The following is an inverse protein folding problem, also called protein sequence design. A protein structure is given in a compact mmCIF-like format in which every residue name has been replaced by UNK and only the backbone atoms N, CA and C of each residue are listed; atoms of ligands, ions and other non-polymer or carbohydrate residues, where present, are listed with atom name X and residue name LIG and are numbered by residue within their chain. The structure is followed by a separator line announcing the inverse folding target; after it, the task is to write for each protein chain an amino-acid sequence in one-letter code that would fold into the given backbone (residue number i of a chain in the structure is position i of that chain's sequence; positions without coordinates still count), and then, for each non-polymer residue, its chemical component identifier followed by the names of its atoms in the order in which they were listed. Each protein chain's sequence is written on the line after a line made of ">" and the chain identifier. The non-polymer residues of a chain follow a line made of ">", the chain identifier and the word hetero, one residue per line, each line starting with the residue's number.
data_IF_512918357653
#
_entry.id   IF_512918357653
#
_cell.length_a   1.000
_cell.length_b   1.000
_cell.length_c   1.000
_cell.angle_alpha   90.00
_cell.angle_beta   90.00
_cell.angle_gamma   90.00
#
_symmetry.space_group_name_H-M   'P 1'
#
loop_
_entity.id
_entity.type
_entity.pdbx_description
1 polymer ?
#
# COMPACT_ATOMS: atom_id res chain seq x y z
N UNK A 1 -9.64 12.31 -17.28
CA UNK A 1 -9.02 11.24 -17.32
C UNK A 1 -10.05 10.15 -16.06
N UNK A 2 -10.45 9.15 -16.58
CA UNK A 2 -11.51 8.69 -15.84
C UNK A 2 -11.28 8.22 -14.40
N UNK A 3 -10.12 7.41 -14.32
CA UNK A 3 -9.54 7.13 -12.54
C UNK A 3 -9.37 8.90 -11.87
N UNK A 4 -8.61 10.15 -11.99
CA UNK A 4 -8.64 11.44 -11.59
C UNK A 4 -10.74 11.75 -11.30
N UNK A 5 -11.33 11.47 -12.24
CA UNK A 5 -12.84 12.10 -12.05
C UNK A 5 -13.44 11.08 -11.41
N UNK A 6 -13.32 9.82 -11.04
CA UNK A 6 -13.40 9.02 -9.60
C UNK A 6 -13.32 9.69 -8.71
N UNK A 7 -11.43 9.62 -8.37
CA UNK A 7 -11.76 10.11 -7.38
C UNK A 7 -11.88 11.14 -6.73
N UNK A 8 -11.97 12.40 -7.58
CA UNK A 8 -12.78 13.85 -7.22
C UNK A 8 -14.14 13.51 -6.91
N UNK A 9 -14.86 12.66 -7.27
CA UNK A 9 -16.12 11.84 -6.72
C UNK A 9 -16.23 11.71 -5.34
N UNK A 10 -15.84 10.62 -5.23
CA UNK A 10 -15.83 9.86 -4.03
C UNK A 10 -15.25 10.92 -2.55
N UNK A 11 -14.62 12.00 -3.41
CA UNK A 11 -13.90 12.46 -1.84
C UNK A 11 -12.50 11.72 -1.61
N UNK A 12 -11.72 11.49 -2.24
CA UNK A 12 -10.74 10.45 -2.24
C UNK A 12 -9.34 11.22 -3.05
N UNK A 13 -8.50 10.48 -2.51
CA UNK A 13 -6.95 11.41 -2.54
C UNK A 13 -6.13 10.33 -3.74
N UNK A 14 -5.21 11.23 -3.97
CA UNK A 14 -4.29 10.40 -5.01
C UNK A 14 -2.82 10.46 -4.06
N UNK A 15 -2.80 9.86 -3.85
CA UNK A 15 -1.22 9.99 -3.17
C UNK A 15 0.23 8.84 -3.62
N UNK A 16 1.24 9.80 -3.20
CA UNK A 16 2.42 8.75 -4.00
C UNK A 16 3.04 8.42 -2.65
N UNK A 17 3.94 7.29 -2.82
CA UNK A 17 4.78 6.66 -1.53
C UNK A 17 5.94 6.61 -2.22
N UNK A 18 7.33 6.75 -1.27
CA UNK A 18 8.57 6.64 -1.68
C UNK A 18 8.60 4.91 -2.16
N UNK A 19 9.49 4.48 -2.83
CA UNK A 19 10.09 3.20 -3.25
C UNK A 19 10.69 2.52 -1.99
N UNK A 20 11.79 3.28 -1.11
CA UNK A 20 12.29 2.68 0.56
C UNK A 20 11.30 2.99 1.35
N UNK A 21 9.62 3.20 1.37
CA UNK A 21 8.64 2.88 2.63
C UNK A 21 7.78 1.99 2.10
N UNK A 22 7.60 1.73 0.70
CA UNK A 22 7.00 0.58 0.05
C UNK A 22 8.08 -1.09 0.58
N UNK A 23 9.42 -0.74 0.02
CA UNK A 23 10.22 -1.85 0.59
C UNK A 23 10.02 -2.43 1.97
N UNK A 24 10.61 -1.34 2.58
CA UNK A 24 10.75 -1.80 4.15
C UNK A 24 9.46 -2.15 4.68
N UNK A 25 7.99 -1.49 4.09
CA UNK A 25 6.76 -2.26 4.51
C UNK A 25 6.84 -3.35 4.15
N UNK A 26 6.88 -3.73 3.49
CA UNK A 26 6.95 -5.45 2.54
C UNK A 26 7.90 -6.48 3.55
N UNK A 27 9.14 -5.98 3.44
CA UNK A 27 9.49 -6.63 4.75
C UNK A 27 8.81 -6.84 6.04
N UNK A 28 8.46 -5.59 6.65
CA UNK A 28 8.02 -5.41 7.50
C UNK A 28 6.56 -6.65 7.44
N UNK A 29 5.53 -6.50 6.84
CA UNK A 29 4.32 -7.23 6.81
C UNK A 29 4.98 -8.77 6.65
N UNK A 30 5.96 -9.22 5.88
CA UNK A 30 6.55 -10.35 5.86
C UNK A 30 7.21 -11.03 6.86
N UNK A 31 7.72 -10.39 7.81
CA UNK A 31 8.37 -10.57 9.01
C UNK A 31 7.38 -10.83 9.89
N UNK A 32 6.56 -10.17 9.89
CA UNK A 32 5.47 -9.43 11.20
C UNK A 32 4.07 -10.57 11.01
N UNK A 33 3.78 -11.35 9.93
CA UNK A 33 2.43 -12.28 8.99
C UNK A 33 2.80 -13.09 8.22
N UNK A 34 4.09 -13.20 7.51
CA UNK A 34 4.24 -13.93 6.43
C UNK A 34 3.44 -13.74 5.32
N UNK A 35 2.76 -12.66 5.06
CA UNK A 35 2.02 -12.51 3.82
C UNK A 35 3.08 -12.07 2.76
N UNK A 36 2.29 -13.00 1.53
CA UNK A 36 3.62 -12.41 0.12
C UNK A 36 2.73 -11.27 -0.34
N UNK A 37 2.52 -10.30 -0.23
CA UNK A 37 2.02 -8.81 -0.65
C UNK A 37 2.69 -8.16 -1.52
N UNK A 38 2.29 -7.93 -2.65
CA UNK A 38 3.20 -7.65 -4.25
C UNK A 38 3.43 -5.95 -3.79
N UNK A 39 4.53 -5.10 -4.30
CA UNK A 39 4.20 -3.71 -4.14
C UNK A 39 3.37 -3.50 -4.19
N UNK A 40 2.32 -3.56 -5.08
CA UNK A 40 1.05 -2.27 -4.78
C UNK A 40 0.36 -2.32 -3.65
N UNK A 41 0.67 -3.61 -3.02
CA UNK A 41 -0.22 -3.97 -1.91
C UNK A 41 0.42 -3.22 -0.63
N UNK A 42 1.93 -3.42 -0.74
CA UNK A 42 2.65 -2.82 0.13
C UNK A 42 2.33 -1.40 0.24
N UNK A 43 2.85 -0.82 -1.02
CA UNK A 43 2.31 0.57 -1.29
C UNK A 43 0.94 0.83 -0.06
N UNK A 44 -0.14 0.10 -0.35
CA UNK A 44 -1.40 0.52 -0.06
C UNK A 44 -1.15 0.48 1.77
N UNK A 45 -0.63 -0.52 2.14
CA UNK A 45 0.09 -0.08 3.69
C UNK A 45 0.91 1.01 4.10
N UNK A 46 1.95 1.21 3.50
CA UNK A 46 2.87 2.16 4.01
C UNK A 46 2.41 3.67 3.99
N UNK A 47 1.25 3.90 3.53
CA UNK A 47 0.93 4.96 3.75
C UNK A 47 -0.12 5.39 4.57
N UNK A 48 -0.75 3.87 5.24
CA UNK A 48 -1.17 4.43 6.27
C UNK A 48 -1.41 5.29 7.75
N UNK A 49 -0.34 5.40 7.51
CA UNK A 49 -0.21 6.52 9.06
C UNK A 49 -0.24 7.82 7.94
N UNK A 50 0.54 8.30 6.84
CA UNK A 50 0.13 9.53 6.68
C UNK A 50 -0.70 9.85 6.17
N UNK A 51 -2.46 9.12 5.32
CA UNK A 51 -3.52 9.09 5.66
C UNK A 51 -4.20 9.48 6.90
N UNK A 52 -3.49 9.21 8.12
CA UNK A 52 -3.69 8.92 9.26
C UNK A 52 -3.78 11.16 9.56
N UNK A 53 -2.90 11.10 9.33
CA UNK A 53 -1.81 12.97 9.87
C UNK A 53 -2.28 13.13 9.16
N UNK A 54 -2.55 13.27 7.91
CA UNK A 54 -3.12 14.31 6.55
C UNK A 54 -5.12 14.17 7.35
N UNK A 55 -5.64 13.23 8.19
CA UNK A 55 -7.06 13.50 8.14
C UNK A 55 -7.87 12.85 7.05
N UNK A 56 -7.43 11.86 6.29
CA UNK A 56 -8.04 10.89 5.33
C UNK A 56 -8.34 9.66 5.89
N UNK A 57 -7.99 9.56 6.91
CA UNK A 57 -8.31 8.04 7.41
C UNK A 57 -8.68 8.42 8.86
N UNK A 58 -9.79 8.37 9.51
CA UNK A 58 -9.80 8.37 11.06
C UNK A 58 -9.85 7.31 11.79
N UNK A 59 -9.49 7.46 13.26
CA UNK A 59 -9.35 6.34 14.13
C UNK A 59 -10.43 5.13 14.06
N UNK A 60 -10.59 4.17 14.07
CA UNK A 60 -11.43 2.62 14.05
C UNK A 60 -12.21 2.67 12.95
N UNK A 61 -12.30 3.28 11.89
CA UNK A 61 -12.05 2.80 10.58
C UNK A 61 -11.76 1.73 9.86
N UNK A 62 -12.45 0.62 9.44
CA UNK A 62 -12.24 -0.17 8.51
C UNK A 62 -11.97 0.05 7.15
N UNK A 63 -10.65 -0.52 6.97
CA UNK A 63 -9.72 -0.04 5.77
C UNK A 63 -9.61 -1.49 5.20
N UNK A 64 -9.95 -1.42 3.97
CA UNK A 64 -9.40 -2.61 3.20
C UNK A 64 -8.51 -1.96 2.10
N UNK A 65 -7.23 -2.79 2.14
CA UNK A 65 -6.45 -2.58 0.80
C UNK A 65 -6.33 -3.70 -0.18
N UNK A 66 -6.38 -3.05 -1.02
CA UNK A 66 -6.39 -4.09 -2.28
C UNK A 66 -5.34 -4.82 -2.93
N UNK A 67 -4.57 -5.59 -2.04
CA UNK A 67 -3.24 -6.44 -2.85
C UNK A 67 -3.87 -6.72 -4.40
N UNK A 68 -3.37 -6.07 -5.49
CA UNK A 68 -3.50 -6.33 -6.67
C UNK A 68 -2.79 -7.51 -7.74
N UNK A 69 -1.72 -8.14 -7.08
CA UNK A 69 -1.00 -9.05 -7.67
C UNK A 69 -0.37 -10.11 -6.27
N UNK A 70 0.20 -11.53 -6.75
CA UNK A 70 0.98 -12.27 -6.46
C UNK A 70 2.58 -11.69 -6.07
N UNK A 71 3.19 -11.84 -5.06
CA UNK A 71 4.64 -11.45 -4.95
C UNK A 71 5.48 -12.15 -5.73
N UNK A 72 5.07 -13.31 -6.44
CA UNK A 72 5.78 -14.18 -6.91
C UNK A 72 5.99 -14.04 -8.76
N UNK A 73 5.03 -12.92 -8.76
CA UNK A 73 5.59 -11.88 -10.16
C UNK A 73 7.23 -11.02 -9.89
N UNK A 74 7.01 -10.44 -8.91
CA UNK A 74 8.60 -10.13 -8.68
C UNK A 74 9.66 -10.55 -8.50
N UNK A 75 9.70 -11.85 -8.41
CA UNK A 75 10.98 -13.10 -8.32
C UNK A 75 11.71 -13.44 -9.07
N UNK A 76 12.61 -13.30 -9.23
CA UNK A 76 13.66 -12.92 -7.95
C UNK A 76 14.23 -11.66 -7.72
N UNK A 77 13.58 -10.88 -8.15
CA UNK A 77 14.23 -9.40 -7.85
C UNK A 77 13.82 -9.30 -6.87
N UNK A 78 12.55 -8.91 -6.15
CA UNK A 78 12.46 -9.04 -4.87
C UNK A 78 12.78 -9.97 -3.53
N UNK A 79 13.53 -10.81 -3.72
CA UNK A 79 13.78 -12.00 -3.20
C UNK A 79 14.26 -11.60 -2.26
N UNK A 80 15.19 -10.30 -1.67
CA UNK A 80 15.67 -9.63 -0.73
C UNK A 80 15.18 -9.10 0.06
N UNK A 81 13.77 -8.86 -0.31
CA UNK A 81 12.88 -7.99 1.12
C UNK A 81 12.31 -8.64 1.86
N UNK A 82 12.22 -9.98 1.36
CA UNK A 82 11.74 -11.50 2.35
C UNK A 82 12.81 -12.07 2.92
#
# INVERSE_FOLDING_TARGET
>A
FRVLDIIRQSGGAALAVPEQDLCETLSRVWRDKGWWICPEGAACIAIIERLREERLLASGEHVVAFNTGSLEKYLPDLRHLL
#
